data_IF_271856180769
#
_entry.id   IF_271856180769
#
_cell.length_a   1.000
_cell.length_b   1.000
_cell.length_c   1.000
_cell.angle_alpha   90.00
_cell.angle_beta   90.00
_cell.angle_gamma   90.00
#
_symmetry.space_group_name_H-M   'P 1'
#
loop_
_entity.id
_entity.type
_entity.pdbx_description
1 polymer ?
#
# COMPACT_ATOMS: atom_id res chain seq x y z
N UNK A 1 -9.17 -3.65 19.89
CA UNK A 1 -9.67 -4.72 19.04
C UNK A 1 -8.81 -4.69 18.05
N UNK A 2 -8.38 -6.09 17.44
CA UNK A 2 -7.74 -6.07 16.11
C UNK A 2 -9.06 -6.89 14.88
N UNK A 3 -8.78 -6.00 13.63
CA UNK A 3 -9.51 -6.29 12.66
C UNK A 3 -9.46 -7.40 11.76
N UNK A 4 -8.29 -7.02 11.13
CA UNK A 4 -7.40 -8.17 10.03
C UNK A 4 -5.51 -7.99 10.99
N UNK A 5 -5.22 -8.86 10.66
CA UNK A 5 -3.33 -9.03 10.35
C UNK A 5 -3.03 -9.62 8.87
N UNK A 6 -1.80 -9.29 9.19
CA UNK A 6 -1.17 -9.87 7.74
C UNK A 6 0.43 -10.60 8.25
N UNK A 7 1.17 -10.85 8.20
CA UNK A 7 2.61 -11.29 8.76
C UNK A 7 3.44 -11.69 7.63
N UNK A 8 4.66 -11.23 7.64
CA UNK A 8 5.26 -11.99 6.48
C UNK A 8 6.02 -13.26 6.57
N UNK A 9 5.76 -14.31 7.64
CA UNK A 9 5.97 -15.62 7.34
C UNK A 9 5.05 -16.07 6.69
N UNK A 10 3.68 -15.42 6.15
CA UNK A 10 2.93 -15.70 4.87
C UNK A 10 2.77 -15.53 3.60
N UNK A 11 3.68 -15.12 3.44
CA UNK A 11 3.94 -14.50 1.73
C UNK A 11 4.66 -15.05 1.36
N UNK A 12 5.60 -16.86 1.71
CA UNK A 12 6.23 -17.49 0.96
C UNK A 12 5.41 -18.21 0.05
N UNK A 13 4.09 -18.47 1.04
CA UNK A 13 2.53 -18.88 0.26
C UNK A 13 2.17 -18.70 -0.93
N UNK A 14 2.44 -17.28 -1.16
CA UNK A 14 2.28 -16.87 -2.73
C UNK A 14 3.41 -16.64 -3.41
N UNK A 15 4.38 -17.63 -3.28
CA UNK A 15 5.93 -17.90 -4.19
C UNK A 15 6.69 -16.68 -3.75
N UNK A 16 6.80 -16.17 -2.87
CA UNK A 16 8.00 -14.98 -2.35
C UNK A 16 8.73 -15.85 -1.26
N UNK A 17 9.97 -16.59 -1.47
CA UNK A 17 10.73 -17.47 -1.15
C UNK A 17 11.37 -17.31 -0.06
N UNK A 18 12.24 -15.50 -0.76
CA UNK A 18 13.36 -15.06 -0.29
C UNK A 18 13.41 -13.88 0.43
N UNK A 19 14.31 -13.14 1.20
CA UNK A 19 13.99 -12.02 1.79
C UNK A 19 12.33 -11.46 2.03
N UNK A 20 12.37 -12.12 3.20
CA UNK A 20 11.08 -11.19 3.90
C UNK A 20 10.85 -9.70 4.39
N UNK A 21 12.03 -8.79 4.04
CA UNK A 21 12.47 -7.85 4.99
C UNK A 21 12.62 -7.19 3.83
N UNK A 22 12.57 -7.25 2.70
CA UNK A 22 12.81 -6.19 1.98
C UNK A 22 11.61 -5.12 1.24
N UNK A 23 11.70 -4.00 0.77
CA UNK A 23 10.65 -3.26 0.00
C UNK A 23 9.42 -4.20 -0.67
N UNK A 24 9.93 -4.93 -1.26
CA UNK A 24 8.88 -5.67 -2.07
C UNK A 24 8.27 -6.67 -1.34
N UNK A 25 8.83 -7.32 -0.33
CA UNK A 25 7.96 -8.23 0.91
C UNK A 25 6.93 -7.24 1.41
N UNK A 26 7.27 -6.08 2.10
CA UNK A 26 6.54 -5.08 3.17
C UNK A 26 5.36 -4.70 2.21
N UNK A 27 5.46 -4.52 0.56
CA UNK A 27 4.63 -4.23 -0.54
C UNK A 27 3.47 -5.06 -0.39
N UNK A 28 4.03 -6.70 -0.53
CA UNK A 28 3.03 -7.96 -0.58
C UNK A 28 2.30 -8.27 0.40
N UNK A 29 2.91 -8.28 1.66
CA UNK A 29 2.54 -7.46 2.68
C UNK A 29 0.92 -6.80 3.38
N UNK A 30 1.15 -5.59 2.62
CA UNK A 30 0.30 -4.92 2.71
C UNK A 30 -0.61 -5.04 1.66
N UNK A 31 -0.62 -5.75 0.98
CA UNK A 31 -1.57 -6.28 -0.01
C UNK A 31 -2.48 -7.08 0.04
N UNK A 32 -1.78 -8.27 1.13
CA UNK A 32 -2.78 -9.14 1.83
C UNK A 32 -3.42 -8.78 2.91
N UNK A 33 -2.92 -7.75 3.38
CA UNK A 33 -3.67 -7.14 4.60
C UNK A 33 -5.15 -5.96 3.82
N UNK A 34 -4.86 -5.29 3.28
CA UNK A 34 -6.05 -4.69 2.56
C UNK A 34 -6.67 -5.33 1.68
N UNK A 35 -6.28 -6.26 1.01
CA UNK A 35 -7.24 -7.43 0.64
C UNK A 35 -8.41 -8.13 1.57
N UNK A 36 -7.44 -8.62 2.57
CA UNK A 36 -8.62 -9.50 3.61
C UNK A 36 -9.58 -8.52 4.27
N UNK A 37 -8.92 -7.16 4.46
CA UNK A 37 -9.78 -6.18 4.97
C UNK A 37 -10.64 -5.89 4.08
N UNK A 38 -10.67 -5.57 2.88
CA UNK A 38 -11.59 -5.61 1.88
C UNK A 38 -12.77 -6.16 2.07
N UNK A 39 -12.05 -7.62 1.73
CA UNK A 39 -13.14 -9.00 1.55
C UNK A 39 -14.11 -9.10 3.23
N UNK A 40 -13.41 -8.72 4.21
CA UNK A 40 -14.15 -9.04 5.52
C UNK A 40 -15.32 -7.89 5.73
N UNK A 41 -15.55 -6.92 4.76
CA UNK A 41 -15.95 -6.08 4.92
C UNK A 41 -17.05 -6.24 3.52
N UNK A 42 -16.35 -6.97 2.59
CA UNK A 42 -17.75 -7.17 1.76
C UNK A 42 -17.46 -5.76 0.45
N UNK A 43 -16.45 -5.09 -0.09
CA UNK A 43 -16.52 -4.12 -0.44
C UNK A 43 -15.24 -4.30 -1.26
N UNK A 44 -14.68 -5.77 -1.42
CA UNK A 44 -13.47 -5.68 -2.10
C UNK A 44 -13.84 -5.71 -4.00
N UNK A 45 -14.99 -5.82 -4.02
CA UNK A 45 -15.43 -5.71 -5.58
C UNK A 45 -16.12 -4.41 -6.05
N UNK A 46 -15.80 -3.20 -4.73
CA UNK A 46 -16.30 -2.40 -5.40
C UNK A 46 -15.27 -1.28 -5.62
N UNK A 47 -14.21 -1.39 -4.77
CA UNK A 47 -12.89 -1.09 -4.37
C UNK A 47 -11.86 -1.85 -4.91
N UNK A 48 -11.94 -2.54 -5.95
CA UNK A 48 -10.46 -3.66 -6.60
C UNK A 48 -9.05 -3.24 -6.72
N UNK A 49 -9.23 -1.55 -6.44
CA UNK A 49 -8.25 -0.46 -6.41
C UNK A 49 -6.96 -0.35 -7.96
N UNK A 50 -6.04 0.04 -8.15
CA UNK A 50 -5.33 -0.60 -9.65
C UNK A 50 -5.05 -1.44 -10.28
N UNK A 51 -5.56 -1.89 -10.54
CA UNK A 51 -5.33 -3.29 -11.50
C UNK A 51 -3.92 -3.40 -12.23
N UNK A 52 -3.12 -2.47 -12.72
CA UNK A 52 -2.10 -2.30 -13.37
C UNK A 52 -0.96 -1.21 -12.64
N UNK A 53 -0.10 -2.27 -11.86
CA UNK A 53 0.82 -1.10 -11.15
C UNK A 53 1.84 -0.28 -11.73
N UNK A 54 1.38 0.85 -12.19
CA UNK A 54 2.04 2.14 -12.86
C UNK A 54 2.84 2.49 -11.82
N UNK A 55 2.45 2.77 -10.68
CA UNK A 55 3.59 3.64 -9.52
C UNK A 55 2.98 4.59 -9.15
N UNK A 56 2.19 5.03 -10.19
CA UNK A 56 1.32 6.51 -9.86
C UNK A 56 0.79 6.76 -8.33
N UNK A 57 0.57 7.90 -8.55
CA UNK A 57 -0.40 8.65 -7.24
C UNK A 57 -1.91 8.26 -7.38
N UNK A 58 -2.47 7.10 -6.74
CA UNK A 58 -3.72 6.50 -6.59
C UNK A 58 -4.27 7.33 -5.44
N UNK A 59 -5.81 7.60 -5.61
CA UNK A 59 -6.64 7.91 -4.70
C UNK A 59 -8.15 7.24 -4.67
N UNK A 60 -8.50 6.50 -3.64
CA UNK A 60 -9.83 6.21 -3.94
C UNK A 60 -11.22 7.24 -3.78
N UNK A 61 -11.86 7.04 -4.66
CA UNK A 61 -12.88 8.58 -4.73
C UNK A 61 -14.20 7.30 -4.20
N UNK A 62 -15.14 8.26 -3.69
CA UNK A 62 -16.53 7.57 -3.71
C UNK A 62 -17.19 7.21 -4.66
N UNK A 63 -17.42 6.09 -4.75
CA UNK A 63 -18.70 5.93 -5.87
C UNK A 63 -20.69 5.83 -5.82
N UNK A 64 -20.84 7.05 -6.47
CA UNK A 64 -22.50 7.39 -5.95
C UNK A 64 -22.98 6.13 -5.93
N UNK A 65 -23.59 6.20 -4.63
CA UNK A 65 -24.87 4.93 -4.52
C UNK A 65 -24.02 3.39 -4.13
N UNK A 66 -22.87 3.28 -3.60
CA UNK A 66 -22.09 2.43 -2.88
C UNK A 66 -21.88 3.27 -1.41
N UNK A 67 -21.19 2.50 -0.85
CA UNK A 67 -20.41 2.29 0.32
C UNK A 67 -19.49 3.29 0.32
N UNK A 68 -19.28 4.19 1.31
CA UNK A 68 -17.74 4.76 1.02
C UNK A 68 -16.09 4.37 1.00
N UNK A 69 -15.32 4.57 0.91
CA UNK A 69 -14.45 4.09 0.59
C UNK A 69 -13.97 3.46 2.03
N UNK A 70 -12.85 2.63 2.57
CA UNK A 70 -12.83 2.46 3.57
C UNK A 70 -11.58 3.15 3.97
N UNK A 71 -11.88 4.36 4.96
CA UNK A 71 -10.58 5.27 5.50
C UNK A 71 -10.13 4.57 6.28
N UNK A 72 -8.09 4.71 6.15
CA UNK A 72 -7.41 4.18 7.00
C UNK A 72 -6.37 4.96 7.65
N UNK A 73 -5.84 4.78 8.51
CA UNK A 73 -4.59 5.96 8.80
C UNK A 73 -3.42 5.00 9.36
N UNK A 74 -2.16 5.39 8.91
CA UNK A 74 -0.99 5.24 8.81
C UNK A 74 -0.43 5.46 10.67
N UNK A 75 -0.35 4.20 11.37
CA UNK A 75 0.52 4.52 12.55
C UNK A 75 2.39 3.81 12.66
N UNK A 76 2.85 4.49 12.15
CA UNK A 76 3.73 4.89 12.10
C UNK A 76 5.20 4.37 13.69
N UNK A 77 4.32 4.63 14.51
CA UNK A 77 4.98 4.52 15.56
C UNK A 77 5.70 5.11 16.62
N UNK A 78 7.38 4.56 16.56
CA UNK A 78 8.69 4.69 16.41
C UNK A 78 9.96 5.25 15.63
N UNK A 79 8.96 4.79 14.20
CA UNK A 79 9.38 4.29 12.79
C UNK A 79 10.10 5.94 12.38
N UNK A 80 11.23 5.91 12.04
CA UNK A 80 11.73 6.75 11.33
C UNK A 80 10.77 7.08 9.92
N UNK A 81 10.54 8.50 9.94
CA UNK A 81 9.42 8.55 8.42
C UNK A 81 10.60 9.32 7.65
N UNK A 82 11.38 8.33 6.97
CA UNK A 82 12.27 9.18 5.69
C UNK A 82 12.05 8.30 4.84
N UNK A 83 12.17 9.27 3.61
CA UNK A 83 12.08 9.10 1.84
C UNK A 83 12.53 7.51 1.48
N UNK A 84 11.13 7.01 1.19
CA UNK A 84 11.91 5.58 0.86
C UNK A 84 11.75 4.30 1.91
N UNK A 85 11.93 4.61 3.37
CA UNK A 85 10.94 3.77 4.49
C UNK A 85 10.38 2.63 3.76
N UNK A 86 10.39 1.19 3.66
CA UNK A 86 9.83 0.35 3.50
C UNK A 86 8.28 0.48 4.21
N UNK A 87 8.23 0.94 5.43
CA UNK A 87 6.75 0.88 6.32
C UNK A 87 6.09 2.03 5.37
N UNK A 88 6.21 2.77 4.47
CA UNK A 88 5.46 3.35 3.12
C UNK A 88 5.06 2.91 2.03
N UNK A 89 6.08 1.81 1.83
CA UNK A 89 5.74 0.48 0.72
C UNK A 89 4.45 -0.05 0.85
N UNK A 90 4.26 -0.36 2.11
CA UNK A 90 3.12 -0.82 2.85
C UNK A 90 1.66 0.23 2.82
N UNK A 91 2.25 1.20 2.98
CA UNK A 91 1.00 2.82 2.85
C UNK A 91 0.77 2.42 1.45
N UNK A 92 1.74 2.75 0.12
CA UNK A 92 1.38 2.82 -1.27
C UNK A 92 0.64 1.58 -1.66
N UNK A 93 0.75 0.21 -1.17
CA UNK A 93 0.33 -1.11 -1.80
C UNK A 93 -1.17 -0.83 -0.94
N UNK A 94 -1.26 -0.48 0.29
CA UNK A 94 -3.27 -0.34 0.63
C UNK A 94 -3.58 0.91 -0.04
N UNK A 95 -3.22 1.78 -0.76
CA UNK A 95 -3.77 2.84 -1.45
C UNK A 95 -4.45 2.19 -2.74
N UNK A 96 -3.07 1.68 -3.64
CA UNK A 96 -2.81 0.73 -4.98
C UNK A 96 -4.55 -0.84 -4.63
N UNK A 97 -4.75 -1.12 -3.28
CA UNK A 97 -6.19 -2.02 -3.62
C UNK A 97 -6.95 -1.44 -2.82
N UNK A 98 -7.19 0.26 -3.10
CA UNK A 98 -8.40 0.41 -2.82
C UNK A 98 -8.67 1.10 -1.10
N UNK A 99 -8.01 1.04 -0.40
CA UNK A 99 -8.15 1.68 0.89
C UNK A 99 -7.56 3.07 0.61
N UNK A 100 -8.70 4.10 1.60
CA UNK A 100 -8.51 5.72 1.46
C UNK A 100 -7.69 5.95 2.31
N UNK A 101 -6.31 6.55 2.05
CA UNK A 101 -5.24 6.68 2.98
C UNK A 101 -5.25 7.74 2.46
N UNK A 102 -4.70 8.82 3.25
CA UNK A 102 -4.42 9.97 3.35
C UNK A 102 -3.07 10.55 3.28
N UNK A 103 -2.18 10.56 2.11
CA UNK A 103 -1.02 10.59 2.23
C UNK A 103 -0.04 11.55 1.00
N UNK A 104 0.78 11.73 1.22
CA UNK A 104 1.96 12.71 -0.01
C UNK A 104 2.94 11.89 -0.46
N UNK A 105 3.29 11.84 -1.17
CA UNK A 105 4.45 11.04 -2.47
C UNK A 105 5.20 11.60 -2.01
N UNK A 106 5.35 12.37 -0.89
CA UNK A 106 7.58 13.29 -0.71
C UNK A 106 8.29 12.18 0.27
N UNK A 107 7.36 11.10 0.60
CA UNK A 107 8.00 9.69 2.02
C UNK A 107 7.85 8.20 0.56
N UNK A 108 7.79 8.48 -0.55
CA UNK A 108 7.85 7.37 -1.45
C UNK A 108 9.45 6.94 -2.03
N UNK A 109 9.41 5.68 -2.23
CA UNK A 109 10.85 5.86 -2.95
C UNK A 109 10.45 6.38 -4.29
N UNK A 110 12.33 6.74 -4.96
CA UNK A 110 11.93 7.23 -6.57
C UNK A 110 11.07 9.11 -6.13
N UNK A 111 10.89 10.07 -5.28
CA UNK A 111 10.75 11.36 -4.58
C UNK A 111 12.21 11.75 -4.81
N UNK A 112 12.27 12.76 -5.54
CA UNK A 112 13.67 13.52 -5.19
C UNK A 112 13.24 15.23 -4.65
N UNK A 113 13.51 15.51 -3.85
CA UNK A 113 13.49 17.04 -3.23
C UNK A 113 13.45 18.04 -3.89
N UNK A 114 14.44 17.86 -4.66
CA UNK A 114 14.84 19.04 -5.58
C UNK A 114 13.94 19.27 -6.49
N UNK A 115 14.41 17.96 -7.47
CA UNK A 115 13.03 18.55 -8.51
C UNK A 115 11.65 18.71 -8.23
N UNK A 116 11.24 18.29 -6.98
CA UNK A 116 9.85 17.64 -6.22
C UNK A 116 8.97 16.81 -7.54
N UNK A 117 9.91 16.23 -8.31
CA UNK A 117 9.43 14.69 -8.97
C UNK A 117 9.59 13.52 -7.97
N UNK A 118 8.16 12.79 -8.93
CA UNK A 118 7.81 11.40 -8.09
C UNK A 118 8.33 10.38 -9.44
N UNK A 119 9.18 9.68 -9.55
CA UNK A 119 9.87 8.76 -10.57
C UNK A 119 9.46 7.36 -10.16
N UNK A 120 7.96 7.12 -11.21
CA UNK A 120 7.01 6.06 -10.58
C UNK A 120 8.37 4.45 -10.93
N UNK A 121 9.12 4.94 -12.15
CA UNK A 121 9.97 3.79 -13.10
C UNK A 121 10.94 3.42 -11.61
N UNK A 122 11.65 4.40 -10.73
CA UNK A 122 12.06 3.60 -9.57
C UNK A 122 11.46 2.91 -8.39
N UNK A 123 9.81 3.66 -8.21
CA UNK A 123 8.95 2.96 -7.14
C UNK A 123 8.56 1.34 -7.57
N UNK A 124 8.61 1.15 -9.02
CA UNK A 124 8.23 -0.14 -9.83
C UNK A 124 9.26 -0.88 -9.60
N UNK A 125 10.63 -0.41 -9.89
CA UNK A 125 11.29 -1.53 -10.21
C UNK A 125 12.11 -2.03 -8.48
N UNK A 126 11.43 -1.39 -7.39
CA UNK A 126 11.61 -1.47 -6.21
C UNK A 126 10.58 -2.82 -5.01
N UNK A 127 9.19 -2.44 -5.87
CA UNK A 127 8.02 -3.22 -5.36
C UNK A 127 7.98 -4.96 -6.20
#
# INVERSE_FOLDING_TARGET
MIVCTAYAPEVPKYEVKVDLTNYAAAYCIGLLLAHRLLNRFGIDKIYEGQVEVNGDSYSVESIDGQPGPFTCYMDAGLARTTTGNKAFGTLKDGVDEGLSIPHSAKQFCGYDSESKEFNTKYTRSTS
#
